data_IF_678353607354
#
_entry.id   IF_678353607354
#
_cell.length_a   1.000
_cell.length_b   1.000
_cell.length_c   1.000
_cell.angle_alpha   90.00
_cell.angle_beta   90.00
_cell.angle_gamma   90.00
#
_symmetry.space_group_name_H-M   'P 1'
#
loop_
_entity.id
_entity.type
_entity.pdbx_description
1 polymer ?
#
# COMPACT_ATOMS: atom_id res chain seq x y z
N UNK A 1 -20.09 0.44 6.82
CA UNK A 1 -20.11 1.83 7.70
C UNK A 1 -18.31 2.34 7.48
N UNK A 2 -19.15 3.56 7.38
CA UNK A 2 -17.70 4.24 7.10
C UNK A 2 -16.69 4.78 8.08
N UNK A 3 -15.65 4.83 8.24
CA UNK A 3 -14.47 5.29 9.17
C UNK A 3 -14.34 6.68 9.59
N UNK A 4 -15.03 7.37 10.34
CA UNK A 4 -15.21 8.64 10.36
C UNK A 4 -13.55 9.10 10.82
N UNK A 5 -12.97 8.70 11.22
CA UNK A 5 -11.51 8.38 11.59
C UNK A 5 -10.46 8.83 10.15
N UNK A 6 -11.19 8.14 9.62
CA UNK A 6 -9.97 8.21 8.01
C UNK A 6 -10.59 8.49 6.98
N UNK A 7 -11.05 9.71 6.93
CA UNK A 7 -11.98 10.42 5.94
C UNK A 7 -10.40 10.72 4.38
N UNK A 8 -12.02 10.42 3.30
CA UNK A 8 -10.89 10.52 2.34
C UNK A 8 -10.57 11.76 1.61
N UNK A 9 -8.85 11.62 1.46
CA UNK A 9 -8.13 12.74 1.45
C UNK A 9 -8.33 13.21 0.19
N UNK A 10 -8.73 14.48 0.06
CA UNK A 10 -8.42 15.31 -1.64
C UNK A 10 -7.40 15.05 -2.49
N UNK A 11 -7.48 15.39 -3.48
CA UNK A 11 -6.45 14.46 -3.99
C UNK A 11 -4.90 15.23 -4.05
N UNK A 12 -4.99 16.97 -3.44
CA UNK A 12 -3.67 17.45 -3.19
C UNK A 12 -3.08 17.11 -1.97
N UNK A 13 -3.76 16.37 -0.96
CA UNK A 13 -3.13 16.19 -0.10
C UNK A 13 -2.72 14.71 -0.09
N UNK A 14 -3.28 13.65 -1.22
CA UNK A 14 -2.82 12.67 -1.70
C UNK A 14 -1.49 12.57 -2.02
N UNK A 15 -1.30 13.54 -3.47
CA UNK A 15 -0.43 13.94 -3.73
C UNK A 15 1.04 14.31 -3.12
N UNK A 16 0.78 15.29 -1.84
CA UNK A 16 1.77 15.49 -0.85
C UNK A 16 1.99 14.28 0.06
N UNK A 17 1.81 13.48 0.17
CA UNK A 17 1.53 12.21 1.18
C UNK A 17 2.14 11.12 0.28
N UNK A 18 1.62 11.21 -1.12
CA UNK A 18 2.57 10.27 -1.56
C UNK A 18 4.02 10.59 -2.36
N UNK A 19 4.60 11.52 -2.08
CA UNK A 19 5.81 12.02 -2.61
C UNK A 19 6.34 11.93 -1.24
N UNK A 20 6.25 11.65 -0.20
CA UNK A 20 7.01 11.87 1.64
C UNK A 20 7.19 9.87 1.30
N UNK A 21 6.82 8.81 0.67
CA UNK A 21 7.05 7.62 0.27
C UNK A 21 7.91 7.28 -0.35
N UNK A 22 8.38 5.78 -0.63
CA UNK A 22 9.84 5.68 -1.54
C UNK A 22 9.26 5.81 -2.87
N UNK A 23 9.81 6.17 -3.70
CA UNK A 23 9.31 6.86 -5.09
C UNK A 23 8.76 5.39 -6.01
N UNK A 24 9.11 4.05 -5.62
CA UNK A 24 8.45 2.95 -6.06
C UNK A 24 6.84 3.15 -5.79
N UNK A 25 5.81 3.74 -5.18
CA UNK A 25 4.65 4.18 -4.74
C UNK A 25 4.31 4.82 -5.89
N UNK A 26 3.09 4.66 -6.72
CA UNK A 26 2.27 5.30 -7.89
C UNK A 26 0.52 5.18 -7.42
N UNK A 27 -0.07 6.15 -8.02
CA UNK A 27 -1.50 6.06 -8.16
C UNK A 27 -1.82 5.42 -9.17
N UNK A 28 -2.70 4.50 -8.87
CA UNK A 28 -3.33 3.56 -9.90
C UNK A 28 -4.95 3.99 -9.41
N UNK A 29 -6.19 3.10 -10.39
CA UNK A 29 -7.47 3.22 -10.27
C UNK A 29 -8.09 4.85 -9.85
N UNK A 30 -7.32 5.11 -10.62
CA UNK A 30 -8.04 7.22 -11.16
C UNK A 30 -7.60 8.06 -9.92
N UNK A 31 -6.49 7.55 -8.87
CA UNK A 31 -5.80 7.74 -8.31
C UNK A 31 -6.74 8.05 -6.64
N UNK A 32 -7.49 6.35 -6.65
CA UNK A 32 -8.73 5.48 -5.72
C UNK A 32 -7.49 4.90 -4.86
N UNK A 33 -6.36 4.75 -5.35
CA UNK A 33 -5.60 3.36 -4.56
C UNK A 33 -3.95 3.82 -5.03
N UNK A 34 -3.65 3.53 -4.10
CA UNK A 34 -1.90 3.68 -4.21
C UNK A 34 -0.81 1.79 -4.60
N UNK A 35 0.12 1.72 -5.21
CA UNK A 35 0.43 0.65 -5.28
C UNK A 35 2.17 0.68 -5.48
N UNK A 36 2.97 0.14 -4.87
CA UNK A 36 4.52 -0.13 -4.81
C UNK A 36 4.57 -1.69 -5.79
N UNK A 37 5.31 -1.82 -6.77
CA UNK A 37 5.95 -3.20 -7.29
C UNK A 37 7.49 -2.91 -6.73
N UNK A 38 7.95 -4.12 -5.99
CA UNK A 38 9.20 -4.55 -5.23
C UNK A 38 9.64 -5.71 -6.58
N UNK A 39 10.61 -5.31 -6.89
CA UNK A 39 11.48 -6.42 -7.62
C UNK A 39 12.36 -7.26 -7.25
N UNK A 40 12.62 -8.14 -7.27
CA UNK A 40 13.64 -9.19 -6.27
C UNK A 40 13.99 -10.13 -7.32
N UNK A 41 14.78 -10.78 -6.35
CA UNK A 41 15.53 -11.96 -7.04
C UNK A 41 14.98 -13.37 -6.92
N UNK A 42 13.90 -14.07 -7.79
CA UNK A 42 13.66 -15.34 -7.56
C UNK A 42 12.08 -14.86 -6.86
N UNK A 43 11.59 -16.56 -6.62
CA UNK A 43 10.10 -16.56 -6.24
C UNK A 43 10.30 -16.50 -4.89
N UNK A 44 11.34 -16.89 -3.70
CA UNK A 44 10.91 -17.27 -2.49
C UNK A 44 11.24 -15.94 -1.88
N UNK A 45 11.89 -15.00 -2.63
CA UNK A 45 12.41 -13.44 -2.48
C UNK A 45 10.77 -12.63 -2.19
N UNK A 46 9.97 -12.93 -3.17
CA UNK A 46 8.84 -12.30 -3.49
C UNK A 46 7.46 -12.53 -2.55
N UNK A 47 7.41 -14.30 -1.99
CA UNK A 47 6.70 -14.77 -1.36
C UNK A 47 6.64 -13.85 0.21
N UNK A 48 8.41 -14.06 0.25
CA UNK A 48 9.05 -13.34 1.60
C UNK A 48 8.18 -11.96 1.73
N UNK A 49 8.07 -11.13 0.62
CA UNK A 49 7.84 -9.97 0.82
C UNK A 49 6.39 -9.72 0.67
N UNK A 50 5.55 -10.58 -0.02
CA UNK A 50 4.03 -10.83 0.38
C UNK A 50 4.00 -11.21 1.60
N UNK A 51 4.12 -12.08 2.43
CA UNK A 51 4.35 -12.23 3.76
C UNK A 51 4.47 -11.40 4.93
N UNK A 52 5.59 -10.19 4.61
CA UNK A 52 5.40 -9.43 5.35
C UNK A 52 4.34 -8.46 4.94
N UNK A 53 3.97 -8.18 4.00
CA UNK A 53 2.74 -7.21 4.05
C UNK A 53 1.56 -7.88 4.88
N UNK A 54 1.28 -8.89 4.49
CA UNK A 54 0.07 -9.73 5.32
C UNK A 54 0.23 -9.35 6.77
N UNK A 55 0.99 -10.13 7.15
CA UNK A 55 1.76 -9.97 8.56
C UNK A 55 1.34 -8.20 8.88
N UNK A 56 1.80 -7.63 8.27
CA UNK A 56 1.37 -5.97 8.97
C UNK A 56 0.11 -5.55 9.11
N UNK A 57 -0.32 -6.49 7.72
CA UNK A 57 -2.00 -5.91 7.34
C UNK A 57 -2.42 -6.52 8.74
N UNK A 58 -2.32 -7.32 9.09
CA UNK A 58 -3.19 -7.64 10.45
C UNK A 58 -3.08 -7.59 11.49
N UNK A 59 -1.75 -6.69 11.58
CA UNK A 59 -1.74 -6.57 12.77
C UNK A 59 -2.21 -4.49 12.65
N UNK A 60 -2.37 -4.04 11.85
CA UNK A 60 -2.89 -2.88 11.52
C UNK A 60 -4.30 -2.62 11.08
N UNK A 61 -4.97 -3.93 11.42
CA UNK A 61 -6.54 -3.67 10.60
C UNK A 61 -6.74 -2.88 9.23
N UNK A 62 -5.69 -3.01 8.06
CA UNK A 62 -5.63 -2.38 7.22
C UNK A 62 -5.34 -3.53 5.89
N UNK A 63 -6.34 -4.04 5.12
CA UNK A 63 -5.80 -4.96 4.68
C UNK A 63 -5.22 -4.69 2.91
N UNK A 64 -4.27 -4.39 2.25
CA UNK A 64 -3.82 -4.53 0.80
C UNK A 64 -4.22 -5.91 0.44
N UNK A 65 -4.45 -5.69 -1.43
CA UNK A 65 -4.21 -6.58 -2.51
C UNK A 65 -2.63 -6.44 -2.70
N UNK A 66 -2.28 -8.19 -2.64
CA UNK A 66 -0.97 -8.58 -3.03
C UNK A 66 -0.95 -9.02 -4.02
N UNK A 67 0.00 -9.20 -5.15
CA UNK A 67 0.17 -10.06 -6.26
C UNK A 67 1.49 -10.42 -6.25
N UNK A 68 2.15 -11.43 -6.49
CA UNK A 68 3.43 -11.65 -6.71
C UNK A 68 3.95 -13.00 -7.61
N UNK A 69 4.95 -12.83 -8.06
CA UNK A 69 5.13 -14.14 -8.90
C UNK A 69 6.49 -14.25 -8.91
N UNK A 70 7.46 -14.78 -9.59
CA UNK A 70 8.83 -14.93 -9.91
C UNK A 70 9.15 -13.47 -10.27
N UNK A 71 10.58 -12.90 -9.23
CA UNK A 71 11.07 -11.80 -9.40
C UNK A 71 10.43 -10.37 -8.76
N UNK A 72 8.77 -10.57 -8.49
CA UNK A 72 7.96 -9.68 -8.12
C UNK A 72 7.55 -9.58 -6.96
N UNK A 73 6.82 -8.73 -6.17
CA UNK A 73 5.94 -8.60 -5.72
C UNK A 73 5.21 -7.02 -5.61
N UNK A 74 3.70 -7.16 -5.83
CA UNK A 74 3.04 -5.73 -6.08
C UNK A 74 2.35 -5.93 -5.07
N UNK A 75 2.01 -4.53 -4.21
CA UNK A 75 1.28 -4.32 -3.08
C UNK A 75 0.50 -3.21 -3.00
N UNK A 76 -0.90 -2.94 -3.24
CA UNK A 76 -1.87 -2.11 -3.36
C UNK A 76 -2.77 -1.59 -2.45
N UNK A 77 -2.68 -0.57 -1.79
CA UNK A 77 -4.01 0.41 -0.68
C UNK A 77 -4.74 0.91 -1.17
N UNK A 78 -6.22 0.43 -0.91
CA UNK A 78 -7.28 1.58 -0.75
C UNK A 78 -8.05 1.72 0.06
N UNK A 79 -9.10 2.18 0.41
CA UNK A 79 -9.67 2.20 1.17
C UNK A 79 -10.94 2.41 0.82
N UNK A 80 -11.58 1.08 0.81
CA UNK A 80 -12.90 0.83 0.33
C UNK A 80 -14.07 1.47 1.65
N UNK A 81 -14.20 1.74 2.55
CA UNK A 81 -15.51 2.40 3.52
C UNK A 81 -15.35 3.84 2.53
N UNK A 82 -14.03 4.88 1.94
CA UNK A 82 -14.43 5.66 1.73
C UNK A 82 -14.35 5.94 0.03
N UNK A 83 -14.27 4.70 -0.59
CA UNK A 83 -14.16 4.67 -2.38
C UNK A 83 -13.07 5.92 -2.54
N UNK A 84 -11.67 5.35 -2.07
CA UNK A 84 -10.61 6.05 -2.38
C UNK A 84 -9.52 5.96 -1.44
N UNK A 85 -8.76 6.96 -1.18
CA UNK A 85 -7.07 6.78 -0.47
C UNK A 85 -8.03 7.66 0.84
N UNK A 86 -6.83 7.71 1.87
CA UNK A 86 -7.38 7.99 3.44
C UNK A 86 -5.54 7.82 4.00
N UNK A 87 -5.61 8.56 5.30
CA UNK A 87 -4.63 8.22 6.22
C UNK A 87 -4.13 6.51 6.08
N UNK A 88 -4.61 6.23 6.26
CA UNK A 88 -4.47 4.80 6.64
C UNK A 88 -3.80 4.36 5.90
N UNK A 89 -3.97 4.50 4.33
CA UNK A 89 -3.08 3.89 3.35
C UNK A 89 -2.18 4.12 3.34
N UNK A 90 -1.54 5.80 3.46
CA UNK A 90 -0.31 6.12 3.15
C UNK A 90 0.95 5.78 4.51
N UNK A 91 -0.09 5.35 5.61
CA UNK A 91 0.27 5.08 7.17
C UNK A 91 0.85 3.30 6.74
N UNK A 92 0.17 2.60 6.29
CA UNK A 92 0.63 1.65 5.82
C UNK A 92 1.58 1.54 4.89
N UNK A 93 1.62 2.20 3.94
CA UNK A 93 2.69 2.32 2.68
C UNK A 93 4.18 2.44 3.16
N UNK A 94 3.94 3.47 4.21
CA UNK A 94 5.23 3.59 4.96
C UNK A 94 5.95 2.61 6.06
N UNK A 95 4.61 2.00 6.44
CA UNK A 95 5.42 0.78 7.46
C UNK A 95 5.99 -0.24 6.62
N UNK A 96 5.06 -0.60 5.01
CA UNK A 96 5.64 -1.46 4.45
C UNK A 96 7.01 -1.02 3.86
N UNK A 97 7.29 0.21 3.50
CA UNK A 97 8.52 0.64 3.15
C UNK A 97 9.63 0.61 4.46
N UNK A 98 9.43 0.61 5.85
CA UNK A 98 10.55 0.32 6.68
C UNK A 98 10.54 -1.62 6.68
N UNK A 99 9.39 -2.30 6.36
CA UNK A 99 9.99 -3.30 6.44
C UNK A 99 10.37 -3.74 5.21
N UNK A 100 10.73 -3.88 4.32
CA UNK A 100 11.40 -4.17 3.11
C UNK A 100 12.86 -3.28 3.36
N UNK A 101 12.97 -2.58 4.00
CA UNK A 101 14.32 -1.96 3.88
C UNK A 101 14.74 -0.68 2.94
#
# INVERSE_FOLDING_TARGET
MTDTRHPRLLASEAADKLSRLDAGWAFCEDGQAIERRVECKGFAKAVYLANLAAYHADRQGHHPDVTFGFGYCTVRYTTHDVDGLSENDFQSAAAFDDLVG
#
